data_IF_847353157836
#
_entry.id   IF_847353157836
#
_cell.length_a   1.000
_cell.length_b   1.000
_cell.length_c   1.000
_cell.angle_alpha   90.00
_cell.angle_beta   90.00
_cell.angle_gamma   90.00
#
_symmetry.space_group_name_H-M   'P 1'
#
loop_
_entity.id
_entity.type
_entity.pdbx_description
1 polymer ?
#
# COMPACT_ATOMS: atom_id res chain seq x y z
N UNK A 1 -15.09 24.92 35.28
CA UNK A 1 -14.22 25.41 34.38
C UNK A 1 -13.10 24.53 33.71
N UNK A 2 -13.32 23.94 33.04
CA UNK A 2 -12.25 23.31 32.12
C UNK A 2 -11.83 23.71 31.19
N UNK A 3 -10.61 24.13 31.29
CA UNK A 3 -9.83 25.04 30.33
C UNK A 3 -9.83 23.83 29.10
N UNK A 4 -10.34 24.61 27.46
CA UNK A 4 -10.12 23.92 26.38
C UNK A 4 -8.40 23.23 25.86
N UNK A 5 -8.05 22.31 26.28
CA UNK A 5 -6.62 21.87 25.31
C UNK A 5 -6.64 22.63 24.43
N UNK A 6 -5.55 22.93 23.87
CA UNK A 6 -5.01 23.65 22.33
C UNK A 6 -4.87 23.25 21.35
N UNK A 7 -5.59 22.97 20.71
CA UNK A 7 -5.16 22.42 19.52
C UNK A 7 -4.06 22.73 18.68
N UNK A 8 -3.70 21.85 18.81
CA UNK A 8 -2.35 22.24 17.67
C UNK A 8 -2.41 22.70 16.37
N UNK A 9 -2.19 23.61 15.70
CA UNK A 9 -2.24 24.45 14.41
C UNK A 9 -1.66 23.54 13.66
N UNK A 10 -2.45 22.90 12.66
CA UNK A 10 -1.79 21.82 11.46
C UNK A 10 -0.57 22.98 10.69
N UNK A 11 0.51 22.48 10.82
CA UNK A 11 1.57 22.47 10.31
C UNK A 11 1.27 22.31 8.93
N UNK A 12 1.68 23.36 8.02
CA UNK A 12 1.49 23.31 6.48
C UNK A 12 2.46 22.12 6.13
N UNK A 13 1.89 20.97 5.68
CA UNK A 13 2.77 19.74 5.42
C UNK A 13 4.00 19.81 4.80
N UNK A 14 5.30 19.67 5.45
CA UNK A 14 6.53 19.47 4.96
C UNK A 14 6.33 18.38 3.49
N UNK A 15 7.12 19.07 2.56
CA UNK A 15 7.23 18.24 1.19
C UNK A 15 7.47 16.73 1.63
N UNK A 16 6.16 15.84 0.67
CA UNK A 16 6.80 14.17 1.10
C UNK A 16 7.86 13.94 1.09
N UNK A 17 8.63 12.93 1.48
CA UNK A 17 9.66 12.47 1.53
C UNK A 17 10.15 11.37 0.64
N UNK A 18 11.40 11.79 -0.14
CA UNK A 18 11.53 10.67 -1.40
C UNK A 18 11.55 9.51 -0.98
N UNK A 19 10.62 8.66 -1.68
CA UNK A 19 10.88 7.07 -1.13
C UNK A 19 11.88 6.91 -1.74
N UNK A 20 12.57 6.44 -0.70
CA UNK A 20 13.87 5.41 -0.92
C UNK A 20 15.14 6.48 -1.39
N UNK A 21 16.74 5.93 -1.05
CA UNK A 21 17.71 6.76 -2.00
C UNK A 21 17.58 6.35 -3.66
N UNK A 22 17.90 7.40 -4.57
CA UNK A 22 18.01 7.26 -5.89
C UNK A 22 18.71 5.76 -6.19
N UNK A 23 18.03 4.52 -7.06
CA UNK A 23 18.12 3.34 -7.05
C UNK A 23 17.77 2.16 -5.73
N UNK A 24 17.00 2.80 -4.86
CA UNK A 24 16.92 1.62 -4.05
C UNK A 24 15.27 1.52 -3.64
N UNK A 25 14.23 0.80 -3.99
CA UNK A 25 12.81 0.85 -3.67
C UNK A 25 13.08 0.72 -2.57
N UNK A 26 12.16 1.83 -1.58
CA UNK A 26 11.93 1.51 -0.34
C UNK A 26 10.75 0.04 0.10
N UNK A 27 10.96 -0.71 1.03
CA UNK A 27 10.20 -1.45 1.31
C UNK A 27 9.74 -1.59 2.88
N UNK A 28 8.77 -1.74 3.02
CA UNK A 28 7.43 -1.36 3.52
C UNK A 28 7.18 -2.95 4.92
N UNK A 29 7.39 -2.75 6.05
CA UNK A 29 7.12 -4.10 6.74
C UNK A 29 5.94 -3.88 7.25
N UNK A 30 4.88 -4.66 6.65
CA UNK A 30 3.46 -5.08 6.55
C UNK A 30 2.82 -5.63 8.31
N UNK A 31 2.59 -4.94 9.12
CA UNK A 31 2.15 -5.42 10.46
C UNK A 31 0.70 -5.03 10.84
N UNK A 32 -0.17 -5.98 11.65
CA UNK A 32 -1.15 -5.05 12.57
C UNK A 32 -0.79 -4.58 13.94
N UNK A 33 0.06 -4.74 14.25
CA UNK A 33 0.82 -4.34 15.64
C UNK A 33 1.67 -3.25 15.43
N UNK A 34 0.18 -2.05 15.75
CA UNK A 34 0.41 -0.49 16.04
C UNK A 34 1.70 -0.07 17.09
N UNK A 35 1.75 -0.98 18.00
CA UNK A 35 3.45 -0.73 19.36
C UNK A 35 4.80 -1.14 18.50
N UNK A 36 4.82 -1.36 17.12
CA UNK A 36 5.89 -1.89 16.31
C UNK A 36 6.34 0.11 16.04
N UNK A 37 5.87 0.70 15.42
CA UNK A 37 5.71 2.24 15.44
C UNK A 37 6.72 2.47 16.47
N UNK A 38 6.57 2.45 17.82
CA UNK A 38 7.61 2.87 19.08
C UNK A 38 8.89 2.28 18.89
N UNK A 39 9.23 1.26 18.11
CA UNK A 39 9.93 -0.13 18.50
C UNK A 39 10.83 -0.38 17.29
N UNK A 40 10.58 0.21 16.23
CA UNK A 40 11.52 0.37 15.21
C UNK A 40 11.54 1.39 14.19
N UNK A 41 12.61 2.14 13.66
CA UNK A 41 13.20 2.81 12.56
C UNK A 41 12.52 2.35 11.27
N UNK A 42 12.52 1.23 10.74
CA UNK A 42 12.02 0.35 9.86
C UNK A 42 11.08 0.52 9.11
N UNK A 43 10.36 1.20 8.19
CA UNK A 43 9.41 1.51 6.97
C UNK A 43 8.40 0.44 7.27
N UNK A 44 7.42 0.91 7.80
CA UNK A 44 5.70 -0.05 8.20
C UNK A 44 4.73 0.49 7.38
N UNK A 45 3.92 -0.62 7.19
CA UNK A 45 3.01 -0.54 6.42
C UNK A 45 1.18 -0.93 7.53
N UNK A 46 0.48 0.00 7.62
CA UNK A 46 -0.37 -0.48 8.77
C UNK A 46 -1.62 -0.03 8.02
N UNK A 47 -2.34 -0.98 8.32
CA UNK A 47 -4.06 -0.88 8.13
C UNK A 47 -4.60 0.27 8.90
N UNK A 48 -5.46 1.48 8.69
CA UNK A 48 -6.06 2.44 9.57
C UNK A 48 -7.02 1.57 9.96
N UNK A 49 -7.84 0.63 9.84
CA UNK A 49 -8.79 -0.13 10.52
C UNK A 49 -8.40 -0.66 11.94
N UNK A 50 -6.78 -0.75 12.24
CA UNK A 50 -6.22 -1.17 13.25
C UNK A 50 -6.54 -0.21 14.51
N UNK A 51 -6.64 0.85 14.16
CA UNK A 51 -6.75 2.38 14.92
C UNK A 51 -7.92 3.02 15.61
N UNK A 52 -9.21 1.76 15.22
CA UNK A 52 -11.02 2.20 15.07
C UNK A 52 -11.01 2.54 16.61
N UNK A 53 -10.26 1.57 17.14
CA UNK A 53 -10.38 0.95 19.07
C UNK A 53 -9.31 1.61 19.60
N UNK A 54 -8.53 2.34 18.94
CA UNK A 54 -7.35 2.71 19.82
C UNK A 54 -7.75 3.84 21.00
N UNK A 55 -7.00 3.50 21.87
CA UNK A 55 -6.69 3.89 23.50
C UNK A 55 -5.54 4.64 22.99
N UNK A 56 -4.71 3.56 22.97
CA UNK A 56 -3.07 3.98 23.24
C UNK A 56 -2.37 4.36 21.60
N UNK A 57 -1.78 5.31 21.77
CA UNK A 57 -1.29 5.89 20.25
C UNK A 57 0.45 5.75 20.98
N UNK A 58 1.11 5.42 20.08
CA UNK A 58 2.28 5.43 19.86
C UNK A 58 2.88 5.95 19.10
N UNK A 59 3.77 6.94 19.26
CA UNK A 59 4.51 7.94 18.28
C UNK A 59 5.31 6.90 17.40
N UNK A 60 5.65 7.64 15.69
CA UNK A 60 6.52 6.61 15.06
C UNK A 60 7.87 7.34 15.26
N UNK A 61 8.73 6.22 15.31
CA UNK A 61 10.15 6.51 15.35
C UNK A 61 10.86 6.42 14.18
N UNK A 62 9.86 5.81 13.23
CA UNK A 62 10.71 5.72 11.72
C UNK A 62 9.53 5.67 10.57
N UNK A 63 9.58 5.72 9.37
CA UNK A 63 8.85 5.64 8.13
C UNK A 63 7.52 5.33 8.26
N UNK A 64 6.49 5.19 8.01
CA UNK A 64 5.41 4.69 7.79
C UNK A 64 3.93 4.82 7.12
N UNK A 65 3.77 4.05 6.11
CA UNK A 65 2.89 4.25 5.03
C UNK A 65 1.15 3.45 5.55
N UNK A 66 -0.27 4.25 4.88
CA UNK A 66 -1.43 3.85 6.05
C UNK A 66 -2.18 2.55 4.67
N UNK A 67 -2.62 1.29 4.73
CA UNK A 67 -3.46 0.90 4.06
C UNK A 67 -4.77 1.44 4.42
N UNK A 68 -5.45 1.55 3.51
CA UNK A 68 -7.33 1.84 3.69
C UNK A 68 -8.11 0.16 4.27
N UNK A 69 -7.62 -0.75 4.16
CA UNK A 69 -8.27 -1.79 4.74
C UNK A 69 -9.10 -2.42 3.53
N UNK A 70 -9.31 -2.02 2.45
CA UNK A 70 -10.08 -2.62 1.53
C UNK A 70 -10.03 -4.24 1.31
N UNK A 71 -9.16 -4.47 1.08
CA UNK A 71 -8.90 -6.07 0.62
C UNK A 71 -9.93 -6.52 1.86
N UNK A 72 -9.57 -6.62 3.13
CA UNK A 72 -10.86 -7.35 4.19
C UNK A 72 -12.23 -7.04 4.14
N UNK A 73 -12.38 -5.57 3.66
CA UNK A 73 -13.83 -4.67 3.68
C UNK A 73 -14.74 -5.26 2.14
N UNK A 74 -14.22 -5.24 1.26
CA UNK A 74 -14.65 -6.16 -0.14
C UNK A 74 -14.28 -7.41 -0.10
N UNK A 75 -13.92 -8.23 0.25
CA UNK A 75 -13.97 -9.31 0.51
C UNK A 75 -15.03 -9.99 1.28
N UNK A 76 -14.83 -9.75 2.77
CA UNK A 76 -15.98 -9.71 3.58
C UNK A 76 -17.29 -9.09 3.55
N UNK A 77 -17.53 -8.24 2.65
CA UNK A 77 -18.76 -7.33 2.91
C UNK A 77 -19.24 -7.38 1.07
N UNK A 78 -18.05 -7.05 0.25
CA UNK A 78 -18.84 -6.88 -1.09
C UNK A 78 -18.58 -5.24 -1.37
N UNK A 79 -18.68 -4.55 -0.72
CA UNK A 79 -18.86 -2.84 -0.65
C UNK A 79 -17.98 -2.43 0.46
N UNK A 80 -18.02 -0.97 0.12
CA UNK A 80 -17.03 -0.23 1.47
C UNK A 80 -18.58 0.28 2.23
N UNK A 81 -18.12 0.17 3.57
CA UNK A 81 -19.24 0.44 5.05
C UNK A 81 -18.66 1.52 5.58
N UNK A 82 -17.33 1.78 5.45
CA UNK A 82 -16.87 2.88 6.03
C UNK A 82 -16.95 4.36 4.95
N UNK A 83 -17.35 5.29 5.67
CA UNK A 83 -17.41 6.41 4.72
C UNK A 83 -16.17 7.07 4.27
N UNK A 84 -16.01 8.09 3.07
CA UNK A 84 -14.73 8.27 3.00
C UNK A 84 -14.53 9.64 3.98
N UNK A 85 -15.84 10.32 4.74
CA UNK A 85 -15.34 11.55 5.77
C UNK A 85 -15.16 10.91 7.10
N UNK A 86 -15.29 9.55 7.21
CA UNK A 86 -15.23 8.60 8.58
C UNK A 86 -13.36 8.07 8.27
N UNK A 87 -12.98 7.78 6.76
CA UNK A 87 -11.87 7.51 6.46
C UNK A 87 -10.71 8.62 6.48
N UNK A 88 -10.83 9.96 6.14
CA UNK A 88 -10.35 11.04 6.46
C UNK A 88 -10.46 11.29 7.99
N UNK A 89 -11.28 11.11 8.51
CA UNK A 89 -11.05 11.74 9.82
C UNK A 89 -9.74 10.61 10.73
N UNK A 90 -10.28 9.49 10.64
CA UNK A 90 -9.37 8.40 10.92
C UNK A 90 -7.75 8.42 10.59
N UNK A 91 -7.46 8.72 9.16
CA UNK A 91 -6.17 9.72 9.28
C UNK A 91 -6.11 10.72 9.73
N UNK A 92 -6.60 11.83 9.81
CA UNK A 92 -6.27 12.72 10.89
C UNK A 92 -5.97 12.55 11.83
N UNK A 93 -6.71 11.77 12.67
CA UNK A 93 -6.57 11.08 14.21
C UNK A 93 -5.16 9.93 14.41
N UNK A 94 -4.28 9.53 13.09
CA UNK A 94 -3.88 9.00 12.82
C UNK A 94 -2.31 9.80 12.76
N UNK A 95 -2.30 10.20 11.91
CA UNK A 95 -1.64 11.69 11.23
C UNK A 95 -1.32 12.71 12.84
N UNK A 96 -2.34 13.14 13.79
CA UNK A 96 -2.10 13.99 14.75
C UNK A 96 -1.37 13.39 16.27
N UNK A 97 -1.41 11.97 16.16
CA UNK A 97 -1.25 11.04 17.17
C UNK A 97 0.10 10.07 17.31
N UNK A 98 0.20 10.02 15.70
CA UNK A 98 1.38 8.97 15.67
C UNK A 98 2.61 9.87 14.91
N UNK A 99 1.94 10.70 14.34
CA UNK A 99 2.89 12.09 13.23
C UNK A 99 2.68 11.75 11.73
N UNK A 100 3.62 12.54 11.19
CA UNK A 100 3.12 12.41 9.70
C UNK A 100 3.70 11.28 9.06
N UNK A 101 2.68 10.24 8.49
CA UNK A 101 3.16 9.23 7.52
C UNK A 101 3.44 9.64 6.16
N UNK A 102 4.02 8.10 5.12
CA UNK A 102 4.84 9.44 3.94
C UNK A 102 3.48 9.21 3.25
N UNK A 103 2.78 8.24 3.17
CA UNK A 103 1.57 8.66 2.15
C UNK A 103 0.29 7.66 2.24
N UNK A 104 -1.01 7.73 2.47
CA UNK A 104 -2.33 6.83 2.39
C UNK A 104 -2.87 6.42 1.81
N UNK A 105 -3.32 4.92 1.28
CA UNK A 105 -4.05 4.33 0.33
C UNK A 105 -5.32 4.68 0.21
N UNK A 106 -6.03 5.04 -0.70
CA UNK A 106 -7.84 5.77 -0.87
C UNK A 106 -8.20 4.40 -0.26
N UNK A 107 -9.43 4.23 -0.50
CA UNK A 107 -10.50 3.48 -0.63
C UNK A 107 -10.76 2.96 -2.12
N UNK A 108 -10.01 2.07 -2.89
CA UNK A 108 -9.77 1.80 -3.79
C UNK A 108 -10.58 0.38 -3.82
N UNK A 109 -11.39 -0.19 -4.93
CA UNK A 109 -11.54 -0.86 -5.47
C UNK A 109 -11.27 -2.38 -6.40
N UNK A 110 -10.63 -3.07 -5.85
CA UNK A 110 -9.58 -4.07 -6.39
C UNK A 110 -10.10 -4.81 -7.77
N UNK A 111 -9.77 -5.15 -8.86
CA UNK A 111 -10.24 -5.74 -9.70
C UNK A 111 -9.73 -7.00 -9.87
N UNK A 112 -9.59 -7.75 -8.55
CA UNK A 112 -9.35 -9.20 -8.88
C UNK A 112 -10.45 -9.76 -8.63
N UNK A 113 -10.53 -10.94 -9.76
CA UNK A 113 -11.49 -12.11 -9.94
C UNK A 113 -12.71 -12.49 -8.80
N UNK A 114 -11.75 -13.02 -7.40
CA UNK A 114 -12.00 -13.23 -6.40
C UNK A 114 -12.85 -12.02 -5.61
N UNK A 115 -12.71 -10.83 -5.75
CA UNK A 115 -13.07 -9.99 -5.44
C UNK A 115 -14.40 -9.49 -6.18
N UNK A 116 -14.51 -9.56 -7.17
CA UNK A 116 -15.66 -9.00 -8.34
C UNK A 116 -16.13 -10.18 -8.41
N UNK A 117 -16.78 -11.51 -9.00
CA UNK A 117 -17.32 -12.89 -8.68
C UNK A 117 -17.36 -13.62 -7.61
N UNK A 118 -16.84 -13.02 -6.24
CA UNK A 118 -16.76 -13.56 -5.05
C UNK A 118 -16.86 -15.55 -5.28
N UNK A 119 -16.90 -15.92 -3.96
CA UNK A 119 -16.72 -17.53 -3.87
C UNK A 119 -15.56 -17.78 -3.03
N UNK A 120 -14.96 -19.26 -3.38
CA UNK A 120 -14.08 -19.91 -2.77
C UNK A 120 -12.79 -20.01 -3.33
N UNK A 121 -11.81 -19.06 -2.77
CA UNK A 121 -9.95 -18.83 -3.39
C UNK A 121 -9.16 -19.39 -2.55
N UNK A 122 -8.44 -20.75 -2.32
CA UNK A 122 -7.75 -20.48 -1.23
C UNK A 122 -8.18 -21.19 0.16
N UNK A 123 -8.94 -21.71 -0.10
CA UNK A 123 -9.80 -21.82 1.57
C UNK A 123 -10.69 -20.88 2.04
N UNK A 124 -10.75 -19.42 1.47
CA UNK A 124 -10.91 -18.09 1.86
C UNK A 124 -12.56 -17.91 1.00
N UNK A 125 -13.48 -17.59 2.00
CA UNK A 125 -14.48 -17.03 1.50
C UNK A 125 -14.74 -15.57 1.19
N UNK A 126 -14.93 -15.29 0.06
CA UNK A 126 -15.18 -13.82 -0.73
C UNK A 126 -16.67 -13.28 -1.24
N UNK A 127 -17.38 -12.49 -0.74
CA UNK A 127 -18.98 -12.08 -0.96
C UNK A 127 -18.85 -11.90 -3.01
N UNK A 128 -17.91 -11.29 -3.23
CA UNK A 128 -18.05 -10.80 -4.54
C UNK A 128 -18.47 -9.55 -4.54
N UNK A 129 -18.29 -8.26 -5.08
CA UNK A 129 -19.16 -7.02 -5.52
C UNK A 129 -19.78 -7.11 -6.50
N UNK A 130 -19.94 -7.85 -7.68
CA UNK A 130 -20.56 -8.26 -8.39
C UNK A 130 -20.48 -7.17 -9.60
N UNK A 131 -19.47 -6.38 -9.73
CA UNK A 131 -19.42 -4.73 -10.67
C UNK A 131 -18.18 -5.16 -11.88
N UNK A 132 -18.28 -4.36 -12.82
CA UNK A 132 -17.41 -4.56 -13.33
C UNK A 132 -15.95 -3.99 -13.08
N UNK A 133 -15.03 -4.41 -13.49
CA UNK A 133 -13.44 -3.84 -13.68
C UNK A 133 -14.39 -2.04 -14.00
N UNK A 134 -14.41 -1.39 -14.99
CA UNK A 134 -14.85 -0.43 -15.72
C UNK A 134 -15.49 0.39 -14.20
N UNK A 135 -16.68 -0.10 -13.35
CA UNK A 135 -17.04 0.31 -12.14
C UNK A 135 -16.44 0.66 -11.05
N UNK A 136 -15.25 -0.63 -10.84
CA UNK A 136 -14.39 -0.28 -9.89
C UNK A 136 -13.48 0.78 -10.17
N UNK A 137 -12.64 1.01 -11.36
CA UNK A 137 -12.06 1.89 -11.60
C UNK A 137 -12.55 3.16 -11.68
N UNK A 138 -13.24 3.35 -11.78
CA UNK A 138 -14.72 4.82 -11.59
C UNK A 138 -14.74 4.60 -10.14
N UNK A 139 -15.26 3.89 -9.33
CA UNK A 139 -15.32 3.97 -8.24
C UNK A 139 -13.76 4.47 -7.17
N UNK A 140 -12.66 3.82 -7.76
CA UNK A 140 -11.18 3.94 -6.98
C UNK A 140 -10.96 5.89 -7.64
N UNK A 141 -11.34 6.18 -8.74
CA UNK A 141 -10.68 7.40 -9.39
C UNK A 141 -12.00 8.43 -8.04
N UNK A 142 -13.26 7.94 -8.74
CA UNK A 142 -13.88 8.96 -7.39
C UNK A 142 -13.70 9.03 -6.03
N UNK A 143 -13.30 7.83 -5.40
CA UNK A 143 -13.14 7.59 -4.20
C UNK A 143 -11.52 8.72 -3.67
N UNK A 144 -10.83 8.47 -4.82
CA UNK A 144 -9.43 9.58 -4.32
C UNK A 144 -9.78 11.33 -4.60
N UNK A 145 -10.24 11.36 -5.57
CA UNK A 145 -10.73 12.82 -5.90
C UNK A 145 -11.46 13.22 -4.77
N UNK A 146 -12.89 12.54 -4.23
CA UNK A 146 -13.46 12.57 -2.95
C UNK A 146 -12.37 13.03 -1.88
N UNK A 147 -11.48 12.05 -1.31
CA UNK A 147 -10.90 12.14 -0.56
C UNK A 147 -9.60 12.97 0.01
N UNK A 148 -9.51 13.67 -1.63
CA UNK A 148 -8.34 14.81 -1.42
C UNK A 148 -8.63 15.87 -1.80
N UNK A 149 -10.21 16.18 -1.75
CA UNK A 149 -11.21 16.80 -1.61
C UNK A 149 -11.57 17.41 -0.09
N UNK A 150 -12.10 16.57 0.33
CA UNK A 150 -11.86 16.11 2.16
C UNK A 150 -10.53 16.66 3.04
N UNK A 151 -9.81 16.73 2.41
CA UNK A 151 -8.62 16.30 2.86
C UNK A 151 -7.17 16.55 1.99
N UNK A 152 -7.14 17.63 1.72
CA UNK A 152 -6.22 18.48 0.28
C UNK A 152 -4.59 18.45 1.22
N UNK A 153 -4.59 18.69 2.53
CA UNK A 153 -3.61 18.65 3.60
C UNK A 153 -3.00 17.18 4.06
N UNK A 154 -3.43 16.31 3.61
CA UNK A 154 -3.18 14.91 4.12
C UNK A 154 -3.00 14.19 2.89
N UNK A 155 -1.51 13.05 2.93
CA UNK A 155 -1.10 12.77 1.69
C UNK A 155 -1.65 11.80 1.09
N UNK A 156 -2.88 11.36 0.84
CA UNK A 156 -3.76 10.11 -0.36
C UNK A 156 -2.67 10.13 -1.59
N UNK A 157 -2.46 9.14 -1.42
CA UNK A 157 -2.05 8.77 -3.23
C UNK A 157 -2.90 8.02 -4.01
N UNK A 158 -2.69 8.46 -5.51
CA UNK A 158 -4.13 7.26 -6.12
C UNK A 158 -3.14 6.07 -6.24
N UNK A 159 -4.36 5.27 -6.75
CA UNK A 159 -4.16 3.63 -7.15
C UNK A 159 -4.55 3.35 -8.19
N UNK A 160 -3.79 2.74 -9.65
CA UNK A 160 -4.23 2.21 -10.54
C UNK A 160 -4.69 0.96 -10.43
N UNK A 161 -5.73 0.41 -11.11
CA UNK A 161 -6.97 -0.92 -11.08
C UNK A 161 -6.69 -1.19 -12.12
N UNK A 162 -6.61 -2.43 -11.96
CA UNK A 162 -6.99 -3.65 -13.82
C UNK A 162 -6.86 -4.84 -13.26
N UNK A 163 -6.83 -5.38 -14.22
CA UNK A 163 -6.58 -7.45 -14.82
C UNK A 163 -5.97 -7.90 -15.78
N UNK A 164 -5.81 -6.22 -16.58
CA UNK A 164 -4.72 -6.90 -18.19
C UNK A 164 -4.40 -5.47 -18.25
N UNK A 165 -3.40 -5.33 -18.93
CA UNK A 165 -2.93 -4.12 -19.36
C UNK A 165 -3.53 -2.96 -19.76
N UNK A 166 -4.58 -3.42 -20.84
CA UNK A 166 -5.35 -2.26 -21.36
C UNK A 166 -6.26 -1.80 -20.32
N UNK A 167 -7.04 -2.81 -19.14
CA UNK A 167 -7.89 -2.46 -18.72
C UNK A 167 -6.56 -1.31 -17.31
N UNK A 168 -5.57 -1.77 -17.03
CA UNK A 168 -4.56 -0.50 -16.39
C UNK A 168 -4.50 0.72 -17.28
N UNK A 169 -4.05 0.81 -18.53
CA UNK A 169 -4.56 1.76 -19.56
C UNK A 169 -5.56 2.54 -19.33
N UNK A 170 -6.46 1.97 -19.48
CA UNK A 170 -8.03 2.90 -19.27
C UNK A 170 -8.14 3.18 -17.85
N UNK A 171 -7.02 2.80 -16.75
CA UNK A 171 -7.66 3.78 -15.79
C UNK A 171 -6.68 4.83 -15.59
N UNK A 172 -5.31 5.05 -15.67
CA UNK A 172 -4.79 5.83 -16.02
C UNK A 172 -5.42 6.81 -16.90
N UNK A 173 -5.62 6.67 -17.89
CA UNK A 173 -7.13 7.54 -18.57
C UNK A 173 -8.04 7.97 -17.79
N UNK A 174 -8.59 7.26 -16.98
CA UNK A 174 -9.57 8.03 -16.16
C UNK A 174 -9.06 9.06 -15.10
N UNK A 175 -7.70 9.00 -14.64
CA UNK A 175 -6.93 9.77 -13.82
C UNK A 175 -6.84 10.91 -14.78
N UNK A 176 -6.34 10.96 -15.90
CA UNK A 176 -5.93 12.05 -16.61
C UNK A 176 -6.83 12.66 -17.07
N UNK A 177 -7.68 12.33 -17.54
CA UNK A 177 -9.66 12.98 -17.51
C UNK A 177 -9.70 13.65 -16.44
N UNK A 178 -9.62 13.33 -15.28
CA UNK A 178 -9.84 14.04 -14.05
C UNK A 178 -8.78 14.84 -13.60
N UNK A 179 -8.26 15.08 -14.46
CA UNK A 179 -6.99 16.25 -14.09
C UNK A 179 -5.71 15.85 -12.98
N UNK A 180 -5.91 14.67 -13.23
CA UNK A 180 -4.50 14.21 -12.14
C UNK A 180 -3.14 13.49 -12.82
N UNK A 181 -2.09 14.03 -12.94
CA UNK A 181 -1.55 13.75 -13.32
C UNK A 181 -0.29 13.27 -12.24
N UNK A 182 -0.22 11.51 -12.83
CA UNK A 182 0.15 10.53 -11.92
C UNK A 182 1.66 10.30 -11.84
N UNK A 183 2.50 10.97 -12.87
CA UNK A 183 3.93 11.60 -13.28
C UNK A 183 4.39 11.92 -11.62
N UNK A 184 3.59 12.82 -11.60
CA UNK A 184 4.02 14.36 -10.55
C UNK A 184 3.54 13.63 -9.26
N UNK A 185 2.86 12.66 -9.05
CA UNK A 185 2.39 12.14 -7.81
C UNK A 185 3.96 11.45 -7.19
N UNK A 186 4.03 11.56 -5.42
CA UNK A 186 5.25 10.88 -5.00
C UNK A 186 5.24 9.67 -4.80
N UNK A 187 3.90 8.60 -4.97
CA UNK A 187 3.59 7.47 -5.32
C UNK A 187 2.56 7.35 -6.31
N UNK A 188 2.47 6.34 -6.88
CA UNK A 188 1.21 5.71 -7.67
C UNK A 188 0.85 4.39 -7.34
N UNK A 189 -0.03 3.98 -6.02
CA UNK A 189 -0.25 2.79 -5.69
C UNK A 189 -0.81 1.51 -7.10
N UNK A 190 -0.14 -0.04 -7.34
CA UNK A 190 -0.60 -0.67 -8.57
C UNK A 190 -1.40 -1.72 -7.42
N UNK A 191 -2.88 -1.53 -7.40
CA UNK A 191 -3.65 -2.34 -6.93
C UNK A 191 -3.92 -3.82 -7.96
N UNK A 192 -4.64 -4.74 -7.43
CA UNK A 192 -5.13 -6.24 -7.90
C UNK A 192 -3.69 -6.76 -8.83
N UNK A 193 -2.48 -6.53 -8.73
CA UNK A 193 -1.36 -7.33 -9.52
C UNK A 193 -0.88 -7.98 -7.95
N UNK A 194 -0.96 -7.74 -6.91
CA UNK A 194 -0.50 -9.01 -5.42
C UNK A 194 -0.29 -10.71 -6.23
N UNK A 195 -1.70 -10.85 -6.86
CA UNK A 195 -1.64 -12.57 -6.41
C UNK A 195 -1.32 -12.82 -8.48
N UNK A 196 -0.87 -11.81 -9.25
CA UNK A 196 0.23 -11.87 -10.34
C UNK A 196 1.25 -11.79 -10.33
N UNK A 197 1.56 -11.12 -8.95
CA UNK A 197 3.30 -10.64 -9.36
C UNK A 197 4.35 -11.55 -9.44
N UNK A 198 4.07 -12.76 -9.48
CA UNK A 198 4.67 -13.75 -9.88
C UNK A 198 5.04 -14.71 -11.68
N UNK A 199 4.06 -14.47 -11.72
CA UNK A 199 3.55 -14.39 -13.39
C UNK A 199 4.05 -13.76 -14.62
N UNK A 200 4.34 -13.82 -15.39
CA UNK A 200 4.61 -13.26 -16.78
C UNK A 200 3.56 -12.05 -16.94
N UNK A 201 2.27 -12.31 -16.82
CA UNK A 201 1.15 -10.84 -16.95
C UNK A 201 1.40 -10.06 -15.94
N UNK A 202 1.77 -10.46 -14.47
CA UNK A 202 1.90 -9.49 -13.16
C UNK A 202 3.44 -8.88 -13.60
N UNK A 203 4.40 -9.48 -14.44
CA UNK A 203 5.73 -9.06 -14.67
C UNK A 203 5.41 -7.63 -15.80
N UNK A 204 4.50 -8.02 -16.46
CA UNK A 204 4.22 -7.76 -18.09
C UNK A 204 3.47 -6.05 -17.61
N UNK A 205 2.36 -6.23 -16.92
CA UNK A 205 1.93 -5.42 -16.49
C UNK A 205 2.74 -3.81 -15.02
N UNK A 206 3.35 -4.76 -14.55
CA UNK A 206 4.42 -3.89 -13.88
C UNK A 206 5.03 -2.79 -14.72
N UNK A 207 5.66 -3.41 -15.80
CA UNK A 207 6.43 -2.87 -16.72
C UNK A 207 5.89 -2.01 -17.17
N UNK A 208 5.01 -2.35 -18.29
CA UNK A 208 4.00 -1.57 -18.89
C UNK A 208 3.85 0.01 -18.10
N UNK A 209 3.55 -0.16 -16.62
CA UNK A 209 3.04 0.71 -15.72
C UNK A 209 4.14 1.75 -15.29
N UNK A 210 5.23 0.88 -15.44
CA UNK A 210 6.52 1.95 -14.95
C UNK A 210 7.19 2.34 -16.16
N UNK A 211 6.97 2.06 -17.38
CA UNK A 211 7.33 2.63 -18.89
C UNK A 211 7.04 4.48 -18.67
N UNK A 212 5.48 4.42 -18.35
CA UNK A 212 5.02 5.77 -17.68
C UNK A 212 5.95 6.73 -16.89
N UNK A 213 6.75 6.44 -16.32
CA UNK A 213 7.81 7.10 -15.20
C UNK A 213 7.26 7.26 -13.92
N UNK A 214 5.84 6.60 -13.87
CA UNK A 214 4.94 6.18 -12.38
C UNK A 214 6.03 6.03 -11.16
N UNK A 215 6.24 6.85 -9.70
CA UNK A 215 6.45 5.96 -9.12
C UNK A 215 5.46 4.94 -8.29
N UNK A 216 5.63 3.91 -8.89
CA UNK A 216 5.09 2.65 -8.32
C UNK A 216 5.35 1.83 -7.05
N UNK A 217 3.89 1.69 -5.57
CA UNK A 217 3.78 0.93 -4.96
C UNK A 217 3.34 -0.54 -5.32
N UNK A 218 4.03 -1.11 -5.28
CA UNK A 218 3.23 -2.37 -5.13
C UNK A 218 2.90 -2.98 -3.96
N UNK A 219 1.98 -3.22 -3.98
CA UNK A 219 0.88 -3.84 -2.93
C UNK A 219 1.24 -5.21 -3.00
N UNK A 220 1.46 -6.11 -1.03
CA UNK A 220 1.74 -7.02 -0.86
C UNK A 220 2.58 -7.97 -1.61
N UNK A 221 4.00 -7.28 -2.49
CA UNK A 221 4.69 -7.83 -2.70
C UNK A 221 5.22 -9.16 -2.23
N UNK A 222 5.81 -9.94 -2.17
CA UNK A 222 6.53 -11.49 -2.22
C UNK A 222 7.85 -11.60 -2.63
N UNK A 223 8.83 -11.82 -2.25
CA UNK A 223 10.03 -12.11 -2.57
C UNK A 223 10.36 -12.53 -4.40
N UNK A 224 9.65 -13.93 -4.79
CA UNK A 224 9.72 -13.91 -5.99
C UNK A 224 9.44 -13.27 -7.05
N UNK A 225 8.26 -12.34 -6.52
CA UNK A 225 7.39 -11.05 -6.94
C UNK A 225 9.04 -9.71 -7.18
N UNK A 226 9.31 -9.78 -5.90
CA UNK A 226 10.33 -8.66 -6.06
C UNK A 226 11.92 -8.79 -7.24
N UNK A 227 12.21 -9.82 -6.55
CA UNK A 227 13.52 -10.02 -7.52
C UNK A 227 12.97 -9.98 -9.18
N UNK A 228 11.32 -10.61 -9.44
CA UNK A 228 11.30 -10.36 -10.59
C UNK A 228 11.05 -8.44 -11.60
N UNK A 229 10.36 -8.06 -10.58
CA UNK A 229 10.26 -6.23 -10.86
C UNK A 229 9.87 -5.76 -9.73
N UNK A 230 10.62 -6.05 -8.66
CA UNK A 230 11.50 -5.07 -7.68
C UNK A 230 12.00 -3.64 -7.90
N UNK A 231 12.90 -3.92 -9.04
CA UNK A 231 13.98 -2.70 -9.84
C UNK A 231 12.88 -1.59 -10.31
N UNK A 232 11.37 -2.34 -11.06
CA UNK A 232 10.78 -1.24 -11.34
C UNK A 232 9.87 -0.55 -10.26
N UNK A 233 9.94 -0.71 -8.84
CA UNK A 233 9.07 -0.48 -8.25
C UNK A 233 9.52 1.00 -7.48
N UNK A 234 9.24 2.39 -6.70
CA UNK A 234 9.78 2.93 -6.02
C UNK A 234 9.26 2.42 -4.47
N UNK A 235 8.54 1.46 -4.68
CA UNK A 235 7.99 0.78 -2.91
C UNK A 235 7.62 -0.25 -3.16
N UNK A 236 7.51 -0.93 -1.78
CA UNK A 236 6.53 -2.13 -2.22
C UNK A 236 6.32 -2.60 -0.42
N UNK A 237 5.20 -3.53 -0.44
CA UNK A 237 4.63 -3.70 1.01
C UNK A 237 4.35 -5.73 1.14
N UNK A 238 5.05 -5.72 2.44
CA UNK A 238 4.76 -7.27 2.71
C UNK A 238 4.14 -8.01 3.84
N UNK A 239 3.37 -8.42 4.19
CA UNK A 239 2.69 -9.46 5.32
C UNK A 239 3.55 -10.48 5.13
N UNK A 240 3.61 -11.11 4.26
CA UNK A 240 4.42 -12.78 4.07
C UNK A 240 5.18 -13.22 4.95
N UNK A 241 5.52 -12.17 6.23
CA UNK A 241 6.76 -13.20 7.00
C UNK A 241 5.50 -13.62 8.30
N UNK A 242 4.49 -13.08 8.16
CA UNK A 242 3.87 -13.74 9.40
C UNK A 242 3.02 -15.00 8.91
N UNK A 243 2.68 -15.51 7.54
CA UNK A 243 2.42 -16.53 6.90
C UNK A 243 3.17 -16.89 6.79
N UNK A 244 4.69 -17.12 6.91
CA UNK A 244 5.95 -17.72 6.57
C UNK A 244 6.42 -18.32 8.50
N UNK A 245 6.01 -17.19 9.26
CA UNK A 245 6.23 -17.43 10.60
C UNK A 245 5.95 -18.69 11.20
N UNK A 246 4.05 -18.82 10.59
CA UNK A 246 2.90 -19.88 11.50
C UNK A 246 3.27 -20.70 11.39
N UNK A 247 3.98 -21.52 9.92
CA UNK A 247 4.31 -22.80 9.82
C UNK A 247 5.86 -23.47 10.25
N UNK A 248 6.55 -22.78 11.04
CA UNK A 248 8.10 -22.84 11.52
C UNK A 248 7.99 -22.59 12.50
N UNK A 249 8.79 -23.23 13.25
CA UNK A 249 9.69 -23.14 14.95
C UNK A 249 9.36 -22.19 15.06
N UNK A 250 9.29 -21.37 16.48
CA UNK A 250 10.06 -20.00 16.57
C UNK A 250 11.07 -20.20 16.65
N UNK A 251 12.21 -18.56 16.74
CA UNK A 251 13.50 -18.54 16.32
C UNK A 251 13.78 -19.13 18.02
N UNK A 252 15.51 -19.36 18.10
CA UNK A 252 16.25 -20.02 19.51
C UNK A 252 15.96 -18.33 20.45
N UNK A 253 15.46 -19.39 21.28
CA UNK A 253 15.20 -18.43 22.97
C UNK A 253 13.89 -18.12 22.93
N UNK A 254 13.03 -17.70 21.64
CA UNK A 254 12.25 -17.84 21.54
C UNK A 254 10.71 -18.91 22.53
N UNK A 255 9.66 -18.41 23.73
CA UNK A 255 8.76 -18.95 23.98
C UNK A 255 7.17 -19.43 23.78
N UNK A 256 7.04 -18.71 22.68
CA UNK A 256 5.99 -18.81 21.61
C UNK A 256 5.90 -19.82 20.83
N UNK A 257 4.96 -20.39 20.65
CA UNK A 257 4.10 -20.95 19.78
C UNK A 257 4.67 -21.01 18.51
N UNK A 258 4.77 -19.81 17.86
CA UNK A 258 5.64 -19.93 16.49
C UNK A 258 5.29 -18.17 16.50
N UNK A 259 6.43 -17.77 15.46
CA UNK A 259 7.12 -16.18 15.47
C UNK A 259 6.01 -15.42 14.61
N UNK A 260 4.72 -15.66 14.53
CA UNK A 260 3.63 -14.97 13.34
C UNK A 260 3.29 -13.56 13.85
N UNK A 261 3.99 -13.18 14.92
CA UNK A 261 3.44 -11.87 15.54
C UNK A 261 4.64 -11.11 16.17
N UNK A 262 6.10 -11.81 16.12
CA UNK A 262 7.42 -11.48 16.72
C UNK A 262 7.64 -10.42 15.61
N UNK A 263 8.33 -9.23 16.57
CA UNK A 263 9.24 -8.11 15.49
C UNK A 263 10.68 -8.83 14.83
N UNK A 264 11.29 -9.46 15.97
CA UNK A 264 12.74 -9.98 15.69
C UNK A 264 12.66 -11.04 14.49
N UNK A 265 11.61 -11.92 14.37
CA UNK A 265 11.80 -12.63 13.22
C UNK A 265 11.19 -11.83 12.02
N UNK A 266 10.31 -10.81 11.96
CA UNK A 266 9.72 -9.72 10.67
C UNK A 266 10.73 -9.09 10.47
N UNK A 267 11.73 -8.40 10.65
CA UNK A 267 12.58 -7.85 10.93
C UNK A 267 14.01 -8.59 9.66
N UNK A 268 14.34 -10.00 10.60
CA UNK A 268 15.05 -10.42 10.62
C UNK A 268 14.73 -11.23 8.69
N UNK A 269 12.85 -11.81 8.61
CA UNK A 269 13.23 -11.54 7.25
C UNK A 269 13.05 -10.90 6.00
N UNK A 270 12.39 -9.64 6.80
CA UNK A 270 12.58 -8.56 6.37
C UNK A 270 14.09 -8.07 5.25
N UNK A 271 15.31 -8.42 6.24
CA UNK A 271 17.08 -8.07 5.83
C UNK A 271 16.85 -9.05 4.96
N UNK A 272 16.33 -10.54 5.23
CA UNK A 272 16.86 -11.41 3.98
C UNK A 272 15.88 -11.22 2.63
N UNK A 273 14.74 -10.72 2.70
CA UNK A 273 13.84 -10.77 1.73
C UNK A 273 15.01 -9.31 0.56
N UNK A 274 15.74 -8.15 1.41
CA UNK A 274 15.97 -6.78 0.75
C UNK A 274 17.45 -7.08 0.47
N UNK A 275 18.12 -8.88 1.09
CA UNK A 275 19.00 -9.19 0.41
C UNK A 275 19.32 -9.88 -0.50
N UNK A 276 18.55 -10.76 -0.56
CA UNK A 276 18.21 -11.33 -2.06
C UNK A 276 17.33 -10.66 -3.40
N UNK A 277 17.19 -9.63 -3.22
CA UNK A 277 16.90 -8.78 -4.37
C UNK A 277 18.48 -8.45 -5.13
N UNK A 278 17.90 -8.85 -6.54
CA UNK A 278 19.00 -8.37 -7.36
C UNK A 278 19.27 -7.37 -7.71
N UNK A 279 21.33 -7.08 -7.05
CA UNK A 279 21.65 -6.05 -6.82
C UNK A 279 21.74 -5.14 -8.50
N UNK A 280 21.92 -5.74 -9.59
CA UNK A 280 21.68 -5.27 -10.73
C UNK A 280 21.08 -4.30 -11.46
N UNK A 281 20.46 -2.68 -11.83
CA UNK A 281 19.96 -2.09 -12.44
C UNK A 281 19.90 -2.13 -14.09
N UNK A 282 18.98 -2.84 -14.79
CA UNK A 282 19.34 -2.35 -15.97
C UNK A 282 19.19 -0.79 -16.44
N UNK A 283 20.06 0.21 -16.80
CA UNK A 283 20.17 1.48 -17.17
C UNK A 283 18.86 1.58 -18.04
N UNK A 284 17.55 2.92 -17.71
CA UNK A 284 16.97 2.95 -18.73
C UNK A 284 17.11 2.98 -19.90
N UNK A 285 16.89 2.84 -20.90
CA UNK A 285 17.81 2.97 -22.67
C UNK A 285 17.26 4.26 -22.67
N UNK A 286 18.10 5.61 -22.21
CA UNK A 286 17.53 6.87 -22.75
C UNK A 286 16.88 6.91 -24.40
N UNK A 287 16.08 7.21 -25.12
CA UNK A 287 15.56 7.06 -26.25
C UNK A 287 16.33 7.73 -26.87
N UNK A 288 16.98 7.36 -27.96
CA UNK A 288 18.18 8.30 -28.81
C UNK A 288 16.83 9.40 -29.49
N UNK A 289 17.69 10.52 -28.81
CA UNK A 289 17.16 11.65 -29.61
C UNK A 289 17.46 11.44 -31.34
N UNK A 290 16.52 11.04 -32.16
CA UNK A 290 16.44 10.85 -33.28
C UNK A 290 16.12 12.62 -34.06
N UNK A 291 17.30 13.22 -34.39
CA UNK A 291 17.19 14.40 -35.48
C UNK A 291 16.20 14.73 -36.88
#
# INVERSE_FOLDING_TARGET
>A
MTQPTPIRRALVPAAAPALGAPGRMRFYLTTHKRHWLRLTDVPLFLKSEHWDRAVKWDVAQGPYAVDSGGFMELKGKGTWTRPPRQYVQDLRRIWEHVGPYDWAAPQDWMCEDAIINGGTFGGQHFTGTHLSVEEHQRRTVQNFLELRSLAPDLRIAPVIQGDTIPAYEHCVDLYERAGVDLQAEPVVGLGSVCRLQSTRQGAAIVTAMAIHGFKLHGFGFKTLGLERVGHLLASADSAAWSSHARRRPPLPGHTHKNCANCIDYALHWRTRVLAALPTWHQPAIEGSEAA
#
